data_IF_206587827463
#
_entry.id   IF_206587827463
#
_cell.length_a   1.000
_cell.length_b   1.000
_cell.length_c   1.000
_cell.angle_alpha   90.00
_cell.angle_beta   90.00
_cell.angle_gamma   90.00
#
_symmetry.space_group_name_H-M   'P 1'
#
loop_
_entity.id
_entity.type
_entity.pdbx_description
1 polymer ?
#
# COMPACT_ATOMS: atom_id res chain seq x y z
N UNK A 1 -14.10 2.36 0.40
CA UNK A 1 -13.35 2.73 1.68
C UNK A 1 -13.42 4.43 1.58
N UNK A 2 -12.60 4.66 0.14
CA UNK A 2 -12.03 5.98 0.27
C UNK A 2 -13.40 6.84 0.69
N UNK A 3 -14.85 6.70 -0.42
CA UNK A 3 -15.87 7.35 -0.10
C UNK A 3 -16.49 7.69 1.33
N UNK A 4 -16.37 6.53 2.45
CA UNK A 4 -16.55 6.40 3.63
C UNK A 4 -15.99 7.56 4.54
N UNK A 5 -13.90 7.19 4.17
CA UNK A 5 -12.81 8.42 4.60
C UNK A 5 -13.56 9.44 4.30
N UNK A 6 -13.82 10.22 3.29
CA UNK A 6 -14.14 11.00 2.72
C UNK A 6 -15.09 12.42 4.07
N UNK A 7 -15.78 11.34 4.67
CA UNK A 7 -17.01 11.66 5.05
C UNK A 7 -16.61 12.13 6.56
N UNK A 8 -15.74 11.75 6.98
CA UNK A 8 -14.99 11.33 8.58
C UNK A 8 -13.64 12.00 8.45
N UNK A 9 -13.03 13.09 7.70
CA UNK A 9 -12.05 13.54 7.81
C UNK A 9 -11.97 14.74 8.13
N UNK A 10 -10.90 15.16 8.92
CA UNK A 10 -10.69 16.52 9.64
C UNK A 10 -10.74 17.97 8.45
N UNK A 11 -10.96 18.45 9.05
CA UNK A 11 -10.49 20.20 8.35
C UNK A 11 -8.90 20.03 7.95
N UNK A 12 -9.22 20.38 6.78
CA UNK A 12 -7.26 20.41 6.13
C UNK A 12 -6.96 18.96 6.73
N UNK A 13 -7.49 18.14 6.07
CA UNK A 13 -7.00 16.41 6.30
C UNK A 13 -6.23 16.41 4.98
N UNK A 14 -5.55 15.37 5.03
CA UNK A 14 -5.14 14.66 3.91
C UNK A 14 -4.65 13.41 3.39
N UNK A 15 -5.05 13.33 2.01
CA UNK A 15 -5.30 11.75 1.45
C UNK A 15 -4.13 11.76 0.78
N UNK A 16 -2.86 10.66 1.18
CA UNK A 16 -1.87 10.18 0.32
C UNK A 16 -2.44 8.75 -0.59
N UNK A 17 -2.65 9.55 -1.88
CA UNK A 17 -3.58 8.16 -2.95
C UNK A 17 -2.11 7.35 -3.39
N UNK A 18 -1.33 6.35 -2.51
CA UNK A 18 -0.51 5.27 -3.39
C UNK A 18 -1.02 4.30 -4.11
N UNK A 19 -2.57 3.67 -4.42
CA UNK A 19 -3.00 2.89 -4.96
C UNK A 19 -4.30 2.62 -4.64
N UNK A 20 -5.13 2.02 -5.55
CA UNK A 20 -6.33 1.59 -5.49
C UNK A 20 -6.84 0.09 -5.87
N UNK A 21 -6.51 -0.55 -5.41
CA UNK A 21 -6.71 -2.06 -5.36
C UNK A 21 -7.80 -2.80 -5.48
N UNK A 22 -8.90 -2.13 -4.90
CA UNK A 22 -10.12 -2.54 -4.69
C UNK A 22 -11.08 -2.42 -5.87
N UNK A 23 -10.08 -1.46 -6.75
CA UNK A 23 -10.57 -0.97 -8.45
C UNK A 23 -10.18 -2.07 -9.51
N UNK A 24 -9.22 -2.47 -9.27
CA UNK A 24 -7.91 -3.29 -10.90
C UNK A 24 -8.84 -4.32 -10.64
N UNK A 25 -10.10 -4.88 -9.98
CA UNK A 25 -10.48 -6.07 -11.29
C UNK A 25 -11.75 -5.96 -11.23
N UNK A 26 -11.89 -4.41 -11.35
CA UNK A 26 -13.75 -4.61 -11.94
C UNK A 26 -14.00 -3.79 -13.32
N UNK A 27 -14.34 -4.68 -14.06
CA UNK A 27 -15.06 -4.22 -15.48
C UNK A 27 -15.33 -3.02 -15.43
N UNK A 28 -16.63 -2.61 -14.06
CA UNK A 28 -16.58 -1.20 -13.82
C UNK A 28 -16.25 -0.13 -13.19
N UNK A 29 -15.63 0.15 -12.90
CA UNK A 29 -14.71 0.98 -11.49
C UNK A 29 -16.34 1.76 -10.80
N UNK A 30 -15.99 1.48 -9.28
CA UNK A 30 -17.53 2.16 -8.74
C UNK A 30 -16.81 3.82 -8.33
N UNK A 31 -17.60 4.26 -8.65
CA UNK A 31 -17.83 6.13 -8.64
C UNK A 31 -17.69 6.25 -6.70
N UNK A 32 -17.08 7.73 -6.94
CA UNK A 32 -16.39 8.25 -5.70
C UNK A 32 -17.48 9.20 -5.89
N UNK A 33 -18.25 9.34 -4.65
CA UNK A 33 -19.21 10.31 -4.37
C UNK A 33 -19.22 11.15 -3.24
N UNK A 34 -18.56 11.07 -3.01
CA UNK A 34 -18.11 12.03 -1.70
C UNK A 34 -17.14 13.39 -1.81
N UNK A 35 -16.61 13.54 -3.00
CA UNK A 35 -15.34 14.14 -3.56
C UNK A 35 -15.68 15.90 -2.98
N UNK A 36 -17.09 16.21 -2.88
CA UNK A 36 -17.10 17.58 -2.04
C UNK A 36 -16.77 17.88 -0.61
N UNK A 37 -16.99 17.09 -0.15
CA UNK A 37 -15.95 16.89 1.01
C UNK A 37 -14.54 17.35 1.25
N UNK A 38 -13.67 17.37 -0.24
CA UNK A 38 -12.57 18.06 -0.22
C UNK A 38 -12.47 19.20 -0.31
N UNK A 39 -13.39 20.46 -0.67
CA UNK A 39 -13.85 21.52 -0.50
C UNK A 39 -14.52 22.09 1.26
N UNK A 40 -15.53 21.37 0.94
CA UNK A 40 -15.87 21.77 2.92
C UNK A 40 -14.89 21.58 3.77
N UNK A 41 -14.08 20.78 3.53
CA UNK A 41 -13.18 20.70 4.50
C UNK A 41 -11.42 20.67 4.04
N UNK A 42 -11.52 21.65 2.86
CA UNK A 42 -10.11 21.80 2.53
C UNK A 42 -9.09 20.56 2.78
N UNK A 43 -9.33 19.42 2.14
CA UNK A 43 -8.47 18.41 2.20
C UNK A 43 -7.94 18.19 1.29
N UNK A 44 -6.39 17.85 1.41
CA UNK A 44 -5.32 17.83 0.20
C UNK A 44 -5.42 16.04 -0.02
N UNK A 45 -5.48 16.01 -1.35
CA UNK A 45 -5.95 14.62 -1.30
C UNK A 45 -4.57 14.52 -3.17
N UNK A 46 -3.72 13.95 -3.07
CA UNK A 46 -2.06 13.68 -3.77
C UNK A 46 -1.73 12.18 -4.17
N UNK A 47 -1.99 12.32 -5.22
CA UNK A 47 -1.18 10.50 -5.86
C UNK A 47 0.04 10.97 -5.28
N UNK A 48 1.15 9.84 -5.83
CA UNK A 48 2.69 9.82 -5.93
C UNK A 48 3.06 9.18 -6.39
N UNK A 49 3.86 8.59 -6.73
CA UNK A 49 4.92 7.32 -7.30
C UNK A 49 6.15 6.99 -6.38
N UNK A 50 6.04 6.25 -6.42
CA UNK A 50 7.80 5.80 -5.59
C UNK A 50 9.18 6.39 -6.15
N UNK A 51 8.70 5.64 -7.57
CA UNK A 51 9.83 6.02 -8.57
C UNK A 51 10.38 7.79 -8.68
N UNK A 52 9.37 8.69 -8.14
CA UNK A 52 9.97 9.93 -8.00
C UNK A 52 10.76 10.43 -6.54
N UNK A 53 10.71 9.45 -5.93
CA UNK A 53 11.26 9.67 -4.56
C UNK A 53 12.56 8.91 -4.24
N UNK A 54 12.81 8.15 -5.32
CA UNK A 54 14.14 7.10 -5.38
C UNK A 54 15.66 7.70 -4.67
N UNK A 55 15.62 9.14 -5.03
CA UNK A 55 17.05 9.76 -4.33
C UNK A 55 16.93 10.02 -2.78
N UNK A 56 15.71 9.51 -2.37
CA UNK A 56 15.28 9.37 -0.83
C UNK A 56 15.77 7.76 -0.19
N UNK A 57 16.04 6.99 -1.39
CA UNK A 57 16.34 5.38 -1.08
C UNK A 57 17.30 5.20 0.11
N UNK A 58 19.11 6.31 0.11
CA UNK A 58 19.96 5.99 0.85
C UNK A 58 19.64 6.71 2.01
N UNK A 59 19.00 7.49 2.30
CA UNK A 59 17.92 8.06 3.34
C UNK A 59 17.52 7.44 4.26
N UNK A 60 16.81 6.65 3.17
CA UNK A 60 15.77 5.78 3.96
C UNK A 60 16.24 4.85 4.14
N UNK A 61 17.11 3.67 3.39
CA UNK A 61 17.75 2.99 3.96
C UNK A 61 18.53 2.50 5.02
N UNK A 62 19.28 3.64 5.77
CA UNK A 62 20.07 3.93 6.45
C UNK A 62 19.56 4.17 8.00
N UNK A 63 17.96 4.55 8.06
CA UNK A 63 16.79 4.55 9.19
C UNK A 63 16.44 3.70 9.24
N UNK A 64 15.65 2.70 8.25
CA UNK A 64 14.96 1.63 8.65
C UNK A 64 15.48 1.04 8.92
N UNK A 65 17.09 0.34 8.51
CA UNK A 65 18.10 -0.84 8.85
C UNK A 65 18.15 -0.77 10.36
N UNK A 66 18.56 0.70 11.10
CA UNK A 66 18.72 1.00 12.48
C UNK A 66 17.36 0.68 12.95
N UNK A 67 16.43 1.40 12.74
CA UNK A 67 14.97 1.17 13.69
C UNK A 67 14.64 -0.55 13.35
N UNK A 68 14.82 -1.08 12.67
CA UNK A 68 14.84 -2.57 12.22
C UNK A 68 15.84 -3.79 13.39
N UNK A 69 17.01 -3.12 13.06
CA UNK A 69 17.88 -3.73 14.50
C UNK A 69 17.30 -2.91 15.64
N UNK A 70 16.78 -1.97 15.95
CA UNK A 70 16.62 -1.95 17.13
C UNK A 70 15.49 -2.26 17.82
N UNK A 71 14.65 -3.05 16.57
CA UNK A 71 13.12 -3.74 16.52
C UNK A 71 12.16 -2.34 17.19
N UNK A 72 12.39 -1.24 16.60
CA UNK A 72 11.40 -0.73 16.49
C UNK A 72 10.05 -0.53 15.13
N UNK A 73 10.97 -0.96 14.17
CA UNK A 73 9.77 -1.50 13.36
C UNK A 73 9.70 -3.67 13.24
N UNK A 74 8.79 -3.84 13.02
CA UNK A 74 8.37 -5.35 13.25
C UNK A 74 7.70 -5.66 11.36
N UNK A 75 8.42 -6.33 11.24
CA UNK A 75 8.42 -6.59 9.68
C UNK A 75 7.17 -8.14 9.47
N UNK A 76 6.39 -8.11 9.02
CA UNK A 76 5.50 -9.55 8.78
C UNK A 76 6.13 -10.04 7.30
N UNK A 77 6.27 -11.25 6.80
CA UNK A 77 6.35 -11.91 5.40
C UNK A 77 5.28 -13.31 5.27
N UNK A 78 4.78 -13.41 4.38
CA UNK A 78 3.95 -14.64 3.71
C UNK A 78 4.93 -15.37 2.60
N UNK A 79 5.66 -16.10 3.23
CA UNK A 79 6.41 -16.75 2.32
C UNK A 79 6.21 -18.16 1.61
N UNK A 80 6.13 -18.27 0.48
CA UNK A 80 6.05 -19.79 0.00
C UNK A 80 7.36 -20.33 -0.75
N UNK A 81 7.30 -21.20 -0.78
CA UNK A 81 8.59 -22.03 -1.37
C UNK A 81 8.67 -22.57 -2.71
N UNK A 82 8.94 -22.39 -3.57
CA UNK A 82 9.37 -22.46 -4.79
C UNK A 82 8.67 -21.77 -6.26
N UNK A 83 9.33 -21.15 -7.30
CA UNK A 83 8.80 -20.67 -8.12
C UNK A 83 7.39 -20.94 -8.64
N UNK A 84 6.84 -22.26 -8.84
CA UNK A 84 6.18 -22.70 -9.15
C UNK A 84 4.96 -21.92 -7.83
N UNK A 85 5.15 -21.78 -7.22
CA UNK A 85 3.92 -21.57 -5.72
C UNK A 85 3.59 -20.09 -6.50
N UNK A 86 3.94 -19.26 -7.09
CA UNK A 86 4.54 -17.72 -7.48
C UNK A 86 3.04 -17.17 -8.12
N UNK A 87 2.65 -17.78 -8.94
CA UNK A 87 1.26 -17.46 -9.70
C UNK A 87 0.18 -18.03 -8.60
N UNK A 88 -0.12 -19.12 -7.67
CA UNK A 88 -1.19 -18.91 -7.07
C UNK A 88 -0.90 -17.92 -5.59
N UNK A 89 0.54 -17.62 -5.41
CA UNK A 89 0.18 -16.95 -4.06
C UNK A 89 -0.29 -15.13 -4.56
N UNK A 90 0.35 -14.45 -6.35
CA UNK A 90 0.24 -13.47 -6.78
C UNK A 90 -1.44 -13.54 -6.74
N UNK A 91 -2.38 -14.54 -7.01
CA UNK A 91 -3.94 -14.26 -7.08
C UNK A 91 -4.62 -14.57 -5.34
N UNK A 92 -3.83 -15.32 -4.86
CA UNK A 92 -3.86 -14.95 -3.25
C UNK A 92 -3.98 -13.51 -2.85
N UNK A 93 -3.24 -12.87 -3.30
CA UNK A 93 -3.01 -11.15 -2.62
C UNK A 93 -4.73 -10.35 -3.19
N UNK A 94 -4.65 -10.59 -4.51
CA UNK A 94 -6.14 -9.86 -4.84
C UNK A 94 -7.37 -10.06 -3.64
N UNK A 95 -7.48 -11.48 -3.83
CA UNK A 95 -8.46 -12.51 -2.54
C UNK A 95 -7.93 -12.00 -0.85
N UNK A 96 -7.02 -11.21 -0.63
CA UNK A 96 -5.90 -10.96 0.69
C UNK A 96 -6.32 -12.20 1.42
N UNK A 97 -5.34 -13.07 0.70
CA UNK A 97 -5.01 -14.36 1.77
C UNK A 97 -3.84 -13.82 2.06
N UNK A 98 -2.84 -13.44 1.90
CA UNK A 98 -1.95 -12.75 2.41
C UNK A 98 -2.02 -12.39 3.70
N UNK A 99 -0.97 -12.86 4.75
CA UNK A 99 -0.57 -11.97 6.32
C UNK A 99 0.67 -11.79 6.42
N UNK A 100 0.65 -10.02 5.93
CA UNK A 100 2.13 -9.59 5.78
C UNK A 100 2.39 -9.14 4.15
N UNK A 101 3.81 -8.86 3.85
CA UNK A 101 4.33 -8.85 2.63
C UNK A 101 4.28 -10.97 1.32
N UNK A 102 3.88 -11.05 1.10
CA UNK A 102 3.99 -11.60 0.15
C UNK A 102 5.74 -11.76 -0.44
N UNK A 103 6.16 -13.25 -0.23
CA UNK A 103 7.42 -13.41 -0.66
C UNK A 103 7.44 -15.20 -1.45
N UNK A 104 8.21 -15.00 -2.28
CA UNK A 104 8.56 -16.79 -2.88
C UNK A 104 10.06 -16.48 -2.93
N UNK A 105 10.37 -17.56 -2.04
CA UNK A 105 11.82 -18.13 -1.82
C UNK A 105 11.79 -19.48 -3.11
N UNK A 106 12.89 -18.70 -4.07
CA UNK A 106 13.01 -19.44 -4.97
C UNK A 106 14.35 -20.58 -5.02
N UNK A 107 15.39 -20.04 -4.18
CA UNK A 107 16.19 -20.97 -3.68
C UNK A 107 16.53 -20.80 -2.66
N UNK A 108 17.36 -21.82 -1.73
CA UNK A 108 18.32 -21.18 -0.67
C UNK A 108 19.91 -21.22 -1.19
N UNK A 109 20.10 -20.12 -0.31
CA UNK A 109 21.94 -19.85 -0.06
C UNK A 109 22.32 -20.93 0.71
#
# INVERSE_FOLDING_TARGET
MLDAALLNMRIHGRVAVCGMVSQNSLSNPQGIYNLSNLIIRRIKMQGFLQHDYLHLYPQFLELVSSYYKQGKIVYIEDMNEGLESAPTALAGLFLGKNVGKQVIRVAHE
#
